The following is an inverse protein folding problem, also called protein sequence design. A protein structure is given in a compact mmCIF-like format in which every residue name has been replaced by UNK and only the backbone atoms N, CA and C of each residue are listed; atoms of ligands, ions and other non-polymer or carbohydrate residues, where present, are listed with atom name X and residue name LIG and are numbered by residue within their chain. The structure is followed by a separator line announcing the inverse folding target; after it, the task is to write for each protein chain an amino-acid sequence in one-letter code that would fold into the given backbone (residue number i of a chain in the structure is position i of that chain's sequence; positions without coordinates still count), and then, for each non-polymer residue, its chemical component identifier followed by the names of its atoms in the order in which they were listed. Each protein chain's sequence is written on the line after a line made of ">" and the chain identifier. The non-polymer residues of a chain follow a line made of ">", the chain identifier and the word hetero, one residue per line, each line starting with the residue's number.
data_IF_810547487330
#
_entry.id   IF_810547487330
#
_cell.length_a   1.000
_cell.length_b   1.000
_cell.length_c   1.000
_cell.angle_alpha   90.00
_cell.angle_beta   90.00
_cell.angle_gamma   90.00
#
_symmetry.space_group_name_H-M   'P 1'
#
loop_
_entity.id
_entity.type
_entity.pdbx_description
1 polymer ?
#
# COMPACT_ATOMS: atom_id res chain seq x y z
N UNK A 1 -11.74 -42.00 -37.75
CA UNK A 1 -12.12 -41.53 -36.54
C UNK A 1 -10.82 -41.25 -35.93
N UNK A 2 -10.45 -40.05 -34.95
CA UNK A 2 -9.10 -40.32 -34.01
C UNK A 2 -9.38 -40.53 -33.08
N UNK A 3 -8.18 -41.79 -32.71
CA UNK A 3 -7.87 -42.82 -31.47
C UNK A 3 -8.58 -41.76 -30.11
N UNK A 4 -9.39 -42.20 -29.58
CA UNK A 4 -9.74 -41.71 -28.27
C UNK A 4 -9.06 -41.04 -27.90
N UNK A 5 -7.73 -42.13 -27.28
CA UNK A 5 -7.02 -41.95 -26.49
C UNK A 5 -5.97 -40.39 -26.46
N UNK A 6 -5.68 -40.23 -27.93
CA UNK A 6 -5.34 -39.43 -28.74
C UNK A 6 -5.73 -38.18 -27.93
N UNK A 7 -7.47 -38.06 -27.86
CA UNK A 7 -7.96 -36.86 -27.74
C UNK A 7 -7.90 -36.79 -26.26
N UNK A 8 -8.52 -38.10 -25.37
CA UNK A 8 -8.07 -37.79 -23.73
C UNK A 8 -6.26 -36.90 -23.68
N UNK A 9 -5.68 -37.38 -24.10
CA UNK A 9 -4.21 -37.30 -24.02
C UNK A 9 -3.87 -35.65 -24.29
N UNK A 10 -4.63 -35.31 -25.81
CA UNK A 10 -4.36 -33.32 -26.03
C UNK A 10 -5.09 -32.67 -25.25
N UNK A 11 -6.74 -33.19 -24.67
CA UNK A 11 -7.29 -32.59 -23.58
C UNK A 11 -6.36 -32.34 -22.04
N UNK A 12 -6.24 -33.35 -21.61
CA UNK A 12 -5.43 -33.21 -20.52
C UNK A 12 -4.55 -32.05 -20.70
N UNK A 13 -3.64 -32.02 -21.80
CA UNK A 13 -2.40 -31.26 -21.77
C UNK A 13 -3.02 -29.74 -22.11
N UNK A 14 -4.01 -29.75 -23.05
CA UNK A 14 -4.64 -28.25 -22.91
C UNK A 14 -4.84 -27.99 -22.00
N UNK A 15 -6.22 -28.43 -21.39
CA UNK A 15 -6.42 -27.99 -19.55
C UNK A 15 -5.04 -27.65 -18.49
N UNK A 16 -4.06 -28.98 -18.59
CA UNK A 16 -3.03 -28.30 -17.87
C UNK A 16 -2.15 -26.96 -17.99
N UNK A 17 -2.50 -26.96 -19.64
CA UNK A 17 -1.75 -25.25 -20.16
C UNK A 17 -2.31 -24.47 -19.84
N UNK A 18 -3.95 -24.38 -19.85
CA UNK A 18 -4.78 -23.57 -19.90
C UNK A 18 -4.48 -22.87 -18.27
N UNK A 19 -4.26 -23.98 -17.55
CA UNK A 19 -4.74 -23.63 -15.65
C UNK A 19 -3.01 -22.81 -15.30
N UNK A 20 -1.83 -23.32 -16.15
CA UNK A 20 -0.65 -22.75 -16.04
C UNK A 20 -0.89 -21.05 -16.35
N UNK A 21 -1.27 -20.76 -17.45
CA UNK A 21 -1.40 -19.40 -18.13
C UNK A 21 -2.26 -18.70 -17.46
N UNK A 22 -3.29 -19.21 -16.95
CA UNK A 22 -4.22 -18.32 -15.78
C UNK A 22 -3.87 -17.76 -14.86
N UNK A 23 -2.99 -18.90 -13.56
CA UNK A 23 -1.82 -18.66 -12.95
C UNK A 23 -0.76 -17.37 -12.75
N UNK A 24 -0.65 -17.65 -14.04
CA UNK A 24 0.22 -16.57 -14.29
C UNK A 24 -0.45 -15.35 -14.32
N UNK A 25 -0.80 -14.98 -14.95
CA UNK A 25 -2.10 -13.95 -15.15
C UNK A 25 -2.78 -13.45 -13.87
N UNK A 26 -3.34 -14.70 -13.07
CA UNK A 26 -3.72 -14.14 -11.80
C UNK A 26 -2.25 -13.66 -10.94
N UNK A 27 -0.83 -14.41 -10.90
CA UNK A 27 -0.05 -13.67 -10.31
C UNK A 27 0.37 -12.40 -11.03
N UNK A 28 0.48 -12.25 -12.09
CA UNK A 28 0.65 -10.81 -12.56
C UNK A 28 -0.15 -9.76 -11.94
N UNK A 29 -1.74 -10.16 -11.79
CA UNK A 29 -2.22 -8.98 -11.54
C UNK A 29 -2.50 -8.83 -10.38
N UNK A 30 -1.91 -9.82 -9.12
CA UNK A 30 -1.96 -9.83 -7.84
C UNK A 30 -0.22 -9.21 -7.29
N UNK A 31 0.47 -9.46 -8.17
CA UNK A 31 1.92 -8.72 -7.86
C UNK A 31 1.47 -7.12 -8.29
N UNK A 32 0.97 -6.81 -9.73
CA UNK A 32 -0.25 -5.16 -9.98
C UNK A 32 -0.68 -4.63 -8.76
N UNK A 33 -1.05 -5.50 -7.88
CA UNK A 33 -2.23 -5.06 -6.61
C UNK A 33 -1.66 -5.54 -5.46
N UNK A 34 -0.22 -5.77 -5.22
CA UNK A 34 0.08 -6.00 -3.85
C UNK A 34 -0.16 -5.33 -2.84
N UNK A 35 -1.14 -5.13 -2.06
CA UNK A 35 -0.80 -3.82 -1.26
C UNK A 35 0.21 -3.60 -0.15
N UNK A 36 0.52 -2.50 -0.34
CA UNK A 36 1.74 -2.00 0.58
C UNK A 36 1.75 -2.19 2.03
N UNK A 37 2.05 -2.08 2.79
CA UNK A 37 2.44 -2.41 4.37
C UNK A 37 3.16 -0.64 4.75
N UNK A 38 2.33 -0.05 5.69
CA UNK A 38 2.41 0.87 6.34
C UNK A 38 3.22 0.50 7.56
N UNK A 39 4.13 0.54 7.53
CA UNK A 39 5.47 -0.85 8.78
C UNK A 39 5.86 0.42 9.47
N UNK A 40 5.60 1.84 9.52
CA UNK A 40 6.22 3.02 10.98
C UNK A 40 5.74 4.05 10.22
N UNK A 41 5.83 5.15 11.28
CA UNK A 41 5.07 6.29 11.15
C UNK A 41 6.07 7.27 12.18
N UNK A 42 6.14 8.45 11.76
CA UNK A 42 6.76 9.30 12.43
C UNK A 42 6.48 10.78 12.21
N UNK A 43 6.44 11.89 13.20
CA UNK A 43 5.57 12.96 12.43
C UNK A 43 6.51 14.27 12.96
N UNK A 44 6.52 15.70 13.10
CA UNK A 44 6.60 16.75 13.89
C UNK A 44 5.19 17.92 13.24
N UNK A 45 4.33 17.99 13.99
CA UNK A 45 2.78 18.50 13.68
C UNK A 45 2.85 19.59 14.48
N UNK A 46 2.12 20.91 14.18
CA UNK A 46 1.32 21.41 14.75
C UNK A 46 0.89 21.29 16.73
N UNK A 47 0.61 21.53 17.53
CA UNK A 47 0.11 21.85 18.88
C UNK A 47 1.02 20.59 19.61
N UNK A 48 2.38 20.74 19.04
CA UNK A 48 3.25 20.29 20.21
C UNK A 48 3.05 18.74 19.81
N UNK A 49 2.99 17.96 18.86
CA UNK A 49 3.32 16.69 18.66
C UNK A 49 4.24 16.13 17.51
N UNK A 50 4.93 15.18 18.58
CA UNK A 50 6.22 15.15 17.94
C UNK A 50 6.12 13.32 17.82
N UNK A 51 5.39 12.64 18.43
CA UNK A 51 4.91 11.12 18.01
C UNK A 51 3.52 11.10 17.08
N UNK A 52 2.93 9.54 16.85
CA UNK A 52 1.99 9.54 16.52
C UNK A 52 0.66 9.25 17.23
N UNK A 53 1.30 9.02 18.39
CA UNK A 53 0.61 8.57 19.45
C UNK A 53 -0.01 9.71 20.01
N UNK A 54 0.71 11.04 19.83
CA UNK A 54 0.36 12.08 20.90
C UNK A 54 -0.75 13.07 19.40
N UNK A 55 -0.09 12.56 18.12
CA UNK A 55 -1.05 12.74 17.20
C UNK A 55 -2.66 12.43 17.10
N UNK A 56 -2.98 10.63 17.79
CA UNK A 56 -4.05 10.08 17.97
C UNK A 56 -4.67 11.22 19.09
N UNK A 57 -3.55 11.10 20.69
CA UNK A 57 -4.11 11.45 22.15
C UNK A 57 -4.74 13.31 21.10
N UNK A 58 -4.28 13.72 19.91
CA UNK A 58 -4.71 15.11 19.94
C UNK A 58 -5.95 15.31 19.35
N UNK A 59 -6.13 14.13 18.46
CA UNK A 59 -7.64 14.46 17.64
C UNK A 59 -8.76 13.62 18.82
N UNK A 60 -8.35 12.49 19.41
CA UNK A 60 -9.17 11.92 20.42
C UNK A 60 -9.75 13.07 21.34
N UNK A 61 -8.89 13.36 21.76
CA UNK A 61 -9.63 15.21 22.54
C UNK A 61 -10.02 15.92 21.79
N UNK A 62 -9.96 15.99 20.50
CA UNK A 62 -10.65 17.15 19.94
C UNK A 62 -9.97 18.69 19.55
N UNK A 63 -8.56 18.53 20.06
CA UNK A 63 -7.54 19.95 20.77
C UNK A 63 -7.16 20.40 19.11
N UNK A 64 -7.29 21.92 18.96
CA UNK A 64 -6.74 22.51 18.21
C UNK A 64 -5.45 22.60 18.18
N UNK A 65 -4.55 22.62 17.19
CA UNK A 65 -3.65 23.02 16.96
C UNK A 65 -2.44 24.04 16.53
N UNK A 66 -4.13 25.12 15.92
CA UNK A 66 -3.41 26.63 15.25
C UNK A 66 -2.57 27.40 16.79
N UNK A 67 -1.76 27.99 16.39
CA UNK A 67 -0.99 28.78 16.97
C UNK A 67 -0.74 30.14 16.68
N UNK A 68 -0.73 31.33 16.93
CA UNK A 68 -0.29 32.53 16.48
C UNK A 68 1.42 32.38 15.77
N UNK A 69 1.76 33.50 15.24
CA UNK A 69 3.23 33.35 14.49
C UNK A 69 4.18 33.65 15.23
N UNK A 70 5.14 32.48 15.49
CA UNK A 70 6.26 32.22 16.45
C UNK A 70 6.77 33.96 15.98
N UNK A 71 7.48 34.29 17.46
CA UNK A 71 8.71 35.89 17.18
C UNK A 71 9.60 35.36 17.12
N UNK A 72 10.14 34.37 16.66
CA UNK A 72 11.50 33.51 16.17
C UNK A 72 11.47 33.30 15.15
N UNK A 73 10.28 33.11 14.09
CA UNK A 73 9.78 32.65 13.23
C UNK A 73 10.08 33.50 11.35
N UNK A 74 9.81 35.09 11.90
CA UNK A 74 10.90 35.89 11.40
C UNK A 74 12.24 35.40 10.81
N UNK A 75 12.49 35.31 9.21
CA UNK A 75 13.48 34.96 9.44
C UNK A 75 14.48 36.09 9.75
N UNK A 76 15.24 35.77 10.41
CA UNK A 76 17.23 36.48 9.91
C UNK A 76 17.42 35.52 8.95
N UNK A 77 17.51 36.21 7.70
CA UNK A 77 18.05 35.33 6.63
C UNK A 77 18.89 36.26 6.65
N UNK A 78 20.48 36.06 7.22
CA UNK A 78 21.55 36.33 6.87
C UNK A 78 22.10 35.75 5.67
N UNK A 79 21.26 36.30 4.45
CA UNK A 79 22.51 36.21 3.28
C UNK A 79 24.00 36.66 3.59
#
# INVERSE_FOLDING_TARGET
>A
MPDDNKLVDYLKWVTADLHKTRRRLEEAEAHRREPIAIVGMACRLPGGVDTPEEYWRLLDEGRDGIAPFPPTAAGTSTR
#
